data_IF_267183298532
#
_entry.id   IF_267183298532
#
_cell.length_a   1.000
_cell.length_b   1.000
_cell.length_c   1.000
_cell.angle_alpha   90.00
_cell.angle_beta   90.00
_cell.angle_gamma   90.00
#
_symmetry.space_group_name_H-M   'P 1'
#
loop_
_entity.id
_entity.type
_entity.pdbx_description
1 polymer ?
#
# COMPACT_ATOMS: atom_id res chain seq x y z
N UNK A 1 35.06 -33.16 36.19
CA UNK A 1 35.22 -32.48 35.07
C UNK A 1 34.35 -32.36 33.13
N UNK A 2 33.62 -34.01 33.58
CA UNK A 2 33.13 -34.24 32.20
C UNK A 2 31.63 -33.64 32.45
N UNK A 3 30.86 -33.90 33.84
CA UNK A 3 29.73 -33.25 34.11
C UNK A 3 29.17 -32.14 33.53
N UNK A 4 30.08 -30.79 34.17
CA UNK A 4 30.30 -29.59 34.01
C UNK A 4 30.19 -29.44 32.04
N UNK A 5 31.22 -30.18 31.15
CA UNK A 5 30.45 -30.15 29.64
C UNK A 5 29.16 -30.41 29.61
N UNK A 6 28.63 -31.84 29.94
CA UNK A 6 27.09 -32.23 29.51
C UNK A 6 26.22 -30.90 29.60
N UNK A 7 26.34 -30.25 31.19
CA UNK A 7 25.32 -29.15 31.71
C UNK A 7 25.32 -28.05 30.39
N UNK A 8 26.53 -28.02 30.20
CA UNK A 8 26.52 -26.64 29.13
C UNK A 8 26.23 -26.76 28.10
N UNK A 9 26.53 -27.93 27.26
CA UNK A 9 26.05 -28.54 26.20
C UNK A 9 24.30 -28.65 26.12
N UNK A 10 23.84 -29.02 27.21
CA UNK A 10 22.29 -29.18 27.24
C UNK A 10 21.75 -27.71 27.51
N UNK A 11 22.74 -26.69 28.07
CA UNK A 11 21.95 -25.37 28.23
C UNK A 11 21.99 -24.80 27.05
N UNK A 12 23.06 -24.83 26.15
CA UNK A 12 22.77 -23.98 24.66
C UNK A 12 22.35 -24.74 24.06
N UNK A 13 22.14 -26.13 23.96
CA UNK A 13 20.75 -26.78 23.10
C UNK A 13 19.61 -25.90 23.69
N UNK A 14 18.91 -26.16 24.30
CA UNK A 14 18.09 -25.72 25.24
C UNK A 14 17.97 -23.87 24.92
N UNK A 15 18.48 -23.41 24.57
CA UNK A 15 18.77 -21.72 23.99
C UNK A 15 18.67 -21.64 22.46
N UNK A 16 19.02 -22.51 21.71
CA UNK A 16 19.17 -22.50 20.27
C UNK A 16 17.50 -23.19 19.70
N UNK A 17 16.51 -24.08 20.93
CA UNK A 17 15.89 -24.23 20.95
C UNK A 17 14.63 -23.68 21.08
N UNK A 18 14.85 -22.48 22.12
CA UNK A 18 14.23 -21.36 22.29
C UNK A 18 14.10 -20.35 21.25
N UNK A 19 15.51 -19.88 20.91
CA UNK A 19 15.50 -19.39 19.73
C UNK A 19 14.56 -20.02 18.13
N UNK A 20 14.67 -20.75 17.95
CA UNK A 20 14.28 -21.39 17.00
C UNK A 20 12.47 -21.17 16.75
N UNK A 21 11.84 -21.20 17.98
CA UNK A 21 10.34 -21.36 17.73
C UNK A 21 9.55 -20.22 18.06
N UNK A 22 10.40 -18.86 18.28
CA UNK A 22 10.00 -17.68 18.19
C UNK A 22 10.07 -17.34 17.07
N UNK A 23 10.79 -17.84 15.92
CA UNK A 23 10.83 -17.52 14.41
C UNK A 23 10.00 -17.64 13.53
N UNK A 24 9.44 -18.80 13.91
CA UNK A 24 8.28 -19.53 13.23
C UNK A 24 6.80 -18.74 13.25
N UNK A 25 6.16 -17.18 14.09
CA UNK A 25 4.99 -17.16 14.07
C UNK A 25 4.85 -15.64 13.50
N UNK A 26 5.67 -15.49 12.53
CA UNK A 26 5.13 -14.47 11.89
C UNK A 26 4.33 -14.65 10.75
N UNK A 27 2.79 -14.69 11.00
CA UNK A 27 2.07 -15.28 9.82
C UNK A 27 2.24 -14.18 9.27
N UNK A 28 2.51 -14.12 8.22
CA UNK A 28 2.29 -12.61 7.12
C UNK A 28 0.37 -12.08 7.26
N UNK A 29 0.09 -11.41 8.11
CA UNK A 29 -0.84 -11.07 8.01
C UNK A 29 -1.46 -10.45 6.34
N UNK A 30 -2.27 -10.86 5.94
CA UNK A 30 -2.55 -10.32 4.26
C UNK A 30 -3.65 -8.83 4.67
N UNK A 31 -2.67 -7.73 4.40
CA UNK A 31 -3.10 -6.43 5.25
C UNK A 31 -3.64 -6.09 4.03
N UNK A 32 -4.08 -6.30 2.76
CA UNK A 32 -4.74 -5.81 1.18
C UNK A 32 -6.17 -5.90 1.39
N UNK A 33 -6.38 -6.61 2.33
CA UNK A 33 -7.77 -6.80 2.05
C UNK A 33 -8.43 -5.71 3.03
N UNK A 34 -7.70 -4.68 3.62
CA UNK A 34 -8.20 -3.83 4.61
C UNK A 34 -7.69 -2.12 3.96
N UNK A 35 -7.22 -2.77 2.52
CA UNK A 35 -7.41 -1.16 1.31
C UNK A 35 -7.92 -1.34 0.44
N UNK A 36 -9.23 -0.08 0.69
CA UNK A 36 -10.05 0.24 -0.57
C UNK A 36 -9.02 1.66 -0.69
N UNK A 37 -9.21 1.26 -2.49
CA UNK A 37 -8.52 2.42 -3.38
C UNK A 37 -9.55 3.56 -3.69
N UNK A 38 -10.45 3.53 -3.31
CA UNK A 38 -11.63 4.58 -3.54
C UNK A 38 -11.38 5.56 -2.50
N UNK A 39 -10.81 5.44 -1.06
CA UNK A 39 -10.95 6.54 -0.53
C UNK A 39 -10.55 7.76 -0.99
N UNK A 40 -11.20 8.91 -0.74
CA UNK A 40 -11.19 10.11 -1.12
C UNK A 40 -11.28 10.64 -2.67
N UNK A 41 -11.67 9.47 -3.46
CA UNK A 41 -11.97 9.73 -5.23
C UNK A 41 -13.27 10.23 -5.12
N UNK A 42 -14.08 10.52 -4.11
CA UNK A 42 -15.67 10.98 -4.20
C UNK A 42 -15.39 12.26 -3.32
N UNK A 43 -16.88 13.71 -3.92
CA UNK A 43 -17.14 14.24 -2.80
C UNK A 43 -15.81 15.11 -3.49
N UNK A 44 -15.47 15.91 -2.26
CA UNK A 44 -14.31 16.98 -2.50
C UNK A 44 -12.84 16.65 -2.19
N UNK A 45 -12.77 15.05 -2.21
CA UNK A 45 -11.61 14.22 -1.85
C UNK A 45 -10.12 14.49 -2.57
N UNK A 46 -10.23 14.56 -3.71
CA UNK A 46 -9.49 14.79 -4.77
C UNK A 46 -8.39 13.75 -4.61
N UNK A 47 -8.15 12.68 -4.51
CA UNK A 47 -7.36 11.67 -4.76
C UNK A 47 -7.50 10.71 -5.88
N UNK A 48 -6.58 10.75 -6.83
CA UNK A 48 -6.34 10.21 -7.61
C UNK A 48 -6.52 8.56 -7.71
N UNK A 49 -6.86 7.52 -8.14
CA UNK A 49 -7.27 6.39 -7.79
C UNK A 49 -6.05 5.08 -8.57
N UNK A 50 -4.81 5.04 -7.94
CA UNK A 50 -3.48 4.60 -8.44
C UNK A 50 -2.48 4.07 -7.18
N UNK A 51 -1.54 3.29 -7.80
CA UNK A 51 -0.62 3.06 -6.72
C UNK A 51 0.67 3.92 -7.02
N UNK A 52 1.28 4.23 -5.68
CA UNK A 52 2.33 5.41 -5.68
C UNK A 52 3.06 5.23 -4.22
N UNK A 53 3.81 4.22 -4.90
CA UNK A 53 4.72 3.82 -3.77
C UNK A 53 6.52 3.76 -3.61
N UNK A 54 7.26 4.38 -2.98
CA UNK A 54 7.28 5.72 -2.24
C UNK A 54 6.78 7.05 -3.12
N UNK A 55 7.29 7.49 -3.69
CA UNK A 55 7.48 8.03 -5.02
C UNK A 55 7.78 8.00 -6.31
N UNK A 56 6.63 7.06 -6.96
CA UNK A 56 6.26 6.83 -8.30
C UNK A 56 6.53 7.86 -9.56
N UNK A 57 7.02 7.92 -9.74
CA UNK A 57 7.59 8.48 -11.22
C UNK A 57 6.43 8.55 -12.20
N UNK A 58 5.69 7.49 -12.53
CA UNK A 58 4.63 6.70 -13.18
C UNK A 58 3.41 6.62 -12.18
N UNK A 59 2.07 7.55 -12.59
CA UNK A 59 1.22 7.35 -11.36
C UNK A 59 -0.33 7.05 -12.42
N UNK A 60 0.44 5.45 -12.64
CA UNK A 60 -0.89 4.99 -13.50
C UNK A 60 -2.47 5.36 -12.77
N UNK A 61 -3.34 5.63 -13.73
CA UNK A 61 -4.72 6.01 -13.27
C UNK A 61 -5.85 6.02 -14.26
N UNK A 62 -6.96 5.41 -14.23
CA UNK A 62 -7.91 5.45 -14.68
C UNK A 62 -8.24 7.29 -14.79
N UNK A 63 -8.69 7.72 -16.17
CA UNK A 63 -9.04 9.40 -16.71
C UNK A 63 -10.10 9.16 -17.25
N UNK A 64 -11.18 10.39 -15.92
CA UNK A 64 -12.41 10.72 -17.02
C UNK A 64 -12.66 11.86 -17.57
N UNK A 65 -13.74 12.36 -18.53
CA UNK A 65 -13.93 13.98 -18.64
C UNK A 65 -14.33 14.20 -17.60
N UNK A 66 -13.45 15.77 -17.75
CA UNK A 66 -13.16 16.99 -16.95
C UNK A 66 -14.55 17.46 -16.51
N UNK A 67 -15.24 17.21 -15.80
CA UNK A 67 -17.05 17.99 -15.41
C UNK A 67 -16.55 19.05 -14.49
N UNK A 68 -15.78 19.53 -13.78
CA UNK A 68 -15.55 20.79 -12.60
C UNK A 68 -14.11 20.22 -11.76
N UNK A 69 -14.02 20.99 -10.79
CA UNK A 69 -12.99 21.06 -10.06
C UNK A 69 -12.95 19.53 -8.81
N UNK A 70 -13.73 18.83 -8.85
CA UNK A 70 -14.50 17.54 -8.17
C UNK A 70 -13.32 16.47 -9.15
N UNK A 71 -13.29 16.68 -10.39
CA UNK A 71 -12.45 15.52 -11.40
C UNK A 71 -11.12 16.29 -11.40
N UNK A 72 -10.47 16.91 -10.55
CA UNK A 72 -9.31 17.66 -10.85
C UNK A 72 -8.07 16.26 -10.24
N UNK A 73 -8.45 15.35 -9.98
CA UNK A 73 -7.42 14.17 -9.88
C UNK A 73 -7.42 13.03 -10.76
N UNK A 74 -8.38 13.14 -11.78
CA UNK A 74 -8.61 12.21 -12.64
C UNK A 74 -9.63 11.49 -12.83
N UNK A 75 -10.17 11.13 -11.72
CA UNK A 75 -10.77 10.14 -11.26
C UNK A 75 -12.17 10.71 -10.39
N UNK A 76 -13.41 9.99 -10.32
CA UNK A 76 -14.65 10.65 -9.47
C UNK A 76 -15.22 9.41 -9.09
N UNK A 77 -15.89 8.90 -8.04
CA UNK A 77 -16.23 7.80 -7.86
C UNK A 77 -17.71 7.59 -8.34
N UNK A 78 -18.17 8.84 -8.16
CA UNK A 78 -19.69 9.03 -8.90
C UNK A 78 -19.86 9.04 -10.61
N UNK A 79 -18.58 9.20 -10.99
CA UNK A 79 -19.13 9.06 -12.70
C UNK A 79 -19.05 7.90 -13.30
N UNK A 80 -19.27 7.28 -14.19
CA UNK A 80 -19.72 6.39 -14.95
C UNK A 80 -18.96 6.21 -16.66
N UNK A 81 -18.44 6.97 -16.66
CA UNK A 81 -17.51 7.42 -17.64
C UNK A 81 -15.79 7.28 -17.90
N UNK A 82 -15.05 6.59 -18.43
CA UNK A 82 -14.06 6.50 -18.75
C UNK A 82 -13.74 6.69 -20.11
N UNK A 83 -12.51 7.68 -20.27
CA UNK A 83 -12.23 8.08 -21.93
C UNK A 83 -10.45 7.35 -22.13
N UNK A 84 -9.95 6.75 -20.65
CA UNK A 84 -8.68 6.46 -20.83
C UNK A 84 -7.98 6.04 -19.64
N UNK A 85 -6.89 5.83 -19.19
CA UNK A 85 -5.71 5.77 -18.41
C UNK A 85 -4.53 6.68 -18.78
N UNK A 86 -3.90 7.62 -17.69
CA UNK A 86 -2.99 8.56 -17.69
C UNK A 86 -2.23 8.53 -16.72
N UNK A 87 -0.89 8.70 -16.52
CA UNK A 87 0.55 8.36 -16.24
C UNK A 87 0.69 9.48 -15.39
N UNK A 88 0.25 10.81 -15.35
CA UNK A 88 0.65 11.64 -14.31
C UNK A 88 -0.50 11.97 -13.67
N UNK A 89 -0.89 11.63 -12.01
CA UNK A 89 -1.86 12.48 -11.38
C UNK A 89 -1.20 13.07 -10.37
N UNK A 90 -2.04 14.12 -9.39
CA UNK A 90 -1.83 14.51 -8.14
C UNK A 90 -2.94 14.57 -7.44
N UNK A 91 -3.10 14.14 -5.95
CA UNK A 91 -3.62 14.22 -5.39
C UNK A 91 -4.00 15.35 -4.26
N UNK A 92 -4.88 16.09 -4.29
CA UNK A 92 -5.52 17.20 -3.13
C UNK A 92 -6.41 18.09 -3.73
N UNK A 93 -6.38 19.48 -3.70
CA UNK A 93 -6.55 20.47 -4.21
C UNK A 93 -5.77 21.02 -5.19
N UNK A 94 -4.98 20.37 -5.66
CA UNK A 94 -4.01 21.17 -6.58
C UNK A 94 -4.38 21.76 -8.29
N UNK A 95 -3.76 22.05 -9.04
CA UNK A 95 -3.95 22.37 -10.21
C UNK A 95 -5.12 21.50 -11.23
N UNK A 96 -6.08 21.85 -11.54
CA UNK A 96 -6.94 21.08 -12.30
C UNK A 96 -6.46 20.85 -13.45
N UNK A 97 -6.75 19.39 -13.22
CA UNK A 97 -6.28 18.75 -14.41
C UNK A 97 -4.75 18.67 -14.81
N UNK A 98 -4.14 17.93 -14.62
CA UNK A 98 -2.71 16.90 -15.62
C UNK A 98 -3.59 15.89 -15.39
N UNK A 99 -4.03 15.71 -17.26
CA UNK A 99 -4.85 14.36 -17.36
C UNK A 99 -3.22 14.89 -18.86
N UNK A 100 -2.83 13.94 -18.97
CA UNK A 100 -2.16 12.88 -20.21
C UNK A 100 -3.16 13.11 -21.55
#
# INVERSE_FOLDING_TARGET
>A
MRTNYLLRLLSVALLAVCFSVTAATAATQNLTQYVNQYVGTGGHGHTFMGANVPFGLVQLGPTEPTRGWDWCSGYYYDDDELIGFGHMYLSGTGIGCLGD
#
